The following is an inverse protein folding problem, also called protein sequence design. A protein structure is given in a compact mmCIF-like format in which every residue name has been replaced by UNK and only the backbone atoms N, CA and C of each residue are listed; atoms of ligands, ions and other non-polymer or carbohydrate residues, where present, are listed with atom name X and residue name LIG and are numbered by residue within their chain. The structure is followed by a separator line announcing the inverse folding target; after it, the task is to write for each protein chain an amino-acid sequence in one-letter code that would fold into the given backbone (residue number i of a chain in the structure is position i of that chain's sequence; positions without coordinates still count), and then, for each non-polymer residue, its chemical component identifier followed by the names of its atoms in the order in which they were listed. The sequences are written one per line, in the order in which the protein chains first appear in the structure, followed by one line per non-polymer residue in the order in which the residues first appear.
data_IF_374774597881
#
_entry.id   IF_374774597881
#
_cell.length_a   1.000
_cell.length_b   1.000
_cell.length_c   1.000
_cell.angle_alpha   90.00
_cell.angle_beta   90.00
_cell.angle_gamma   90.00
#
_symmetry.space_group_name_H-M   'P 1'
#
loop_
_entity.id
_entity.type
_entity.pdbx_description
1 polymer ?
#
# COMPACT_ATOMS: atom_id res chain seq x y z
N UNK A 1 -5.39 35.94 -5.48
CA UNK A 1 -5.52 34.53 -5.28
C UNK A 1 -6.56 33.73 -6.04
N UNK A 2 -6.11 33.46 -7.16
CA UNK A 2 -7.47 32.69 -7.74
C UNK A 2 -7.93 31.69 -6.84
N UNK A 3 -9.15 31.64 -6.80
CA UNK A 3 -9.74 30.06 -6.13
C UNK A 3 -9.01 29.06 -6.83
N UNK A 4 -8.35 28.51 -6.20
CA UNK A 4 -8.06 27.19 -6.07
C UNK A 4 -8.87 26.53 -6.54
N UNK A 5 -9.33 26.03 -7.72
CA UNK A 5 -10.89 25.46 -8.16
C UNK A 5 -10.64 23.98 -7.34
N UNK A 6 -10.19 23.52 -5.81
CA UNK A 6 -10.28 21.75 -6.22
C UNK A 6 -11.24 21.01 -6.26
N UNK A 7 -11.34 20.62 -7.63
CA UNK A 7 -12.07 19.64 -8.27
C UNK A 7 -12.04 18.35 -7.70
N UNK A 8 -12.84 18.00 -6.47
CA UNK A 8 -12.78 16.58 -5.69
C UNK A 8 -13.36 15.68 -6.77
N UNK A 9 -12.80 14.40 -7.39
CA UNK A 9 -12.94 13.55 -8.44
C UNK A 9 -13.91 12.10 -7.15
N UNK A 10 -15.38 12.12 -7.17
CA UNK A 10 -16.01 11.47 -6.37
C UNK A 10 -16.48 10.22 -7.58
N UNK A 11 -16.58 10.40 -8.80
CA UNK A 11 -17.21 9.48 -9.66
C UNK A 11 -16.17 7.86 -9.55
N UNK A 12 -17.01 6.91 -9.59
CA UNK A 12 -16.94 5.74 -8.91
C UNK A 12 -16.10 5.41 -8.02
N UNK A 13 -16.24 6.33 -7.13
CA UNK A 13 -15.57 5.56 -5.52
C UNK A 13 -16.74 5.38 -5.05
N UNK A 14 -16.42 4.66 -3.79
CA UNK A 14 -16.94 4.45 -2.50
C UNK A 14 -17.16 5.25 -1.64
N UNK A 15 -18.31 5.46 -0.74
CA UNK A 15 -18.01 6.78 0.59
C UNK A 15 -16.59 7.09 0.98
N UNK A 16 -16.13 5.66 1.56
CA UNK A 16 -15.49 5.49 2.40
C UNK A 16 -13.89 5.97 2.00
N UNK A 17 -13.60 5.87 0.43
CA UNK A 17 -12.28 5.97 -0.36
C UNK A 17 -12.50 7.65 -0.95
N UNK A 18 -13.87 8.33 -0.90
CA UNK A 18 -13.83 10.17 -1.28
C UNK A 18 -12.59 10.91 -0.86
N UNK A 19 -12.00 11.96 -1.50
CA UNK A 19 -10.88 12.24 -1.42
C UNK A 19 -10.82 13.12 -0.21
N UNK A 20 -12.28 13.97 0.14
CA UNK A 20 -12.63 14.67 1.42
C UNK A 20 -12.19 13.53 2.98
N UNK A 21 -12.73 12.24 2.74
CA UNK A 21 -12.47 11.51 4.12
C UNK A 21 -10.81 10.88 4.00
N UNK A 22 -10.60 11.09 2.54
CA UNK A 22 -9.10 10.60 3.04
C UNK A 22 -8.05 11.68 3.05
N UNK A 23 -8.04 12.81 3.14
CA UNK A 23 -7.71 14.15 3.50
C UNK A 23 -7.66 14.40 5.07
N UNK A 24 -9.20 14.69 5.44
CA UNK A 24 -9.98 14.09 7.20
C UNK A 24 -8.61 13.64 7.76
N UNK A 25 -8.42 12.07 7.52
CA UNK A 25 -7.63 11.06 7.69
C UNK A 25 -6.32 11.27 7.70
N UNK A 26 -5.55 11.87 6.38
CA UNK A 26 -4.29 12.40 6.77
C UNK A 26 -4.20 13.42 7.42
N UNK A 27 -5.47 14.57 7.78
CA UNK A 27 -5.15 15.85 8.27
C UNK A 27 -5.14 15.14 10.18
N UNK A 28 -5.90 14.04 10.22
CA UNK A 28 -5.68 13.29 11.65
C UNK A 28 -4.71 12.42 12.02
N UNK A 29 -3.80 12.22 11.16
CA UNK A 29 -2.73 11.36 10.98
C UNK A 29 -1.75 12.19 11.67
N UNK A 30 -1.71 13.43 10.67
CA UNK A 30 -0.40 14.43 11.02
C UNK A 30 -0.82 14.94 12.57
N UNK A 31 -1.82 15.09 12.66
CA UNK A 31 -2.12 16.11 14.02
C UNK A 31 -1.93 14.89 15.49
N UNK A 32 -2.37 13.80 15.42
CA UNK A 32 -2.23 13.11 16.25
C UNK A 32 -0.74 12.09 16.41
N UNK A 33 0.43 12.27 15.09
CA UNK A 33 1.40 11.73 15.31
C UNK A 33 2.46 12.70 15.08
N UNK A 34 3.28 12.87 16.07
CA UNK A 34 3.93 14.23 15.78
C UNK A 34 5.79 13.63 14.70
N UNK A 35 5.90 12.72 15.10
CA UNK A 35 6.89 11.77 14.41
C UNK A 35 6.66 10.97 13.02
N UNK A 36 5.75 11.24 12.71
CA UNK A 36 4.84 10.13 11.64
C UNK A 36 5.85 9.28 10.65
N UNK A 37 6.71 10.34 9.83
CA UNK A 37 7.99 9.92 9.17
C UNK A 37 8.77 8.80 9.49
N UNK A 38 9.48 9.20 10.86
CA UNK A 38 10.65 8.89 11.55
C UNK A 38 10.18 7.30 12.08
N UNK A 39 8.90 7.43 12.73
CA UNK A 39 8.43 6.28 13.37
C UNK A 39 8.25 4.90 11.88
N UNK A 40 7.32 5.42 11.08
CA UNK A 40 7.17 4.27 9.93
C UNK A 40 8.69 3.85 9.32
N UNK A 41 9.66 4.75 9.65
CA UNK A 41 10.62 4.53 8.74
C UNK A 41 11.75 3.27 9.56
N UNK A 42 11.33 3.49 11.12
CA UNK A 42 11.98 2.20 12.37
C UNK A 42 11.30 1.48 11.98
N UNK A 43 10.16 1.24 12.20
CA UNK A 43 9.04 -0.23 12.39
C UNK A 43 9.82 -1.21 11.23
N UNK A 44 9.61 -2.44 12.19
CA UNK A 44 10.19 -3.58 11.44
C UNK A 44 8.89 -4.86 11.41
N UNK A 45 7.88 -4.85 12.44
CA UNK A 45 6.96 -5.45 12.88
C UNK A 45 5.41 -4.69 12.36
N UNK A 46 4.92 -5.11 11.60
CA UNK A 46 3.60 -5.04 10.98
C UNK A 46 2.15 -4.88 11.93
N UNK A 47 2.54 -5.14 13.12
CA UNK A 47 1.18 -5.33 13.94
C UNK A 47 1.48 -3.51 14.66
N UNK A 48 2.78 -3.02 14.80
CA UNK A 48 2.65 -1.69 15.15
C UNK A 48 2.56 -0.17 13.90
N UNK A 49 2.65 -1.00 12.68
CA UNK A 49 2.36 0.00 11.22
C UNK A 49 0.54 0.54 11.76
N UNK A 50 -0.31 -0.67 12.18
CA UNK A 50 -1.50 -0.66 12.69
C UNK A 50 -1.92 0.00 13.85
N UNK A 51 -0.86 0.12 14.89
CA UNK A 51 -1.16 1.08 15.86
C UNK A 51 -0.37 2.53 15.53
N UNK A 52 0.37 2.63 14.53
CA UNK A 52 0.33 4.00 14.06
C UNK A 52 -0.35 4.77 13.43
N UNK A 53 -1.17 3.89 12.52
CA UNK A 53 -2.07 4.57 11.45
C UNK A 53 -3.48 4.34 12.59
N UNK A 54 -3.51 4.06 13.24
CA UNK A 54 -4.77 3.80 14.37
C UNK A 54 -5.15 5.26 14.90
N UNK A 55 -5.82 6.34 14.66
CA UNK A 55 -5.71 7.32 14.46
C UNK A 55 -7.49 7.66 14.84
N UNK A 56 -7.97 9.04 15.58
CA UNK A 56 -9.56 9.21 15.71
C UNK A 56 -9.92 10.25 14.97
N UNK A 57 -11.04 10.43 14.23
CA UNK A 57 -11.34 11.32 13.46
C UNK A 57 -12.33 12.62 14.28
N UNK A 58 -12.20 13.56 13.89
CA UNK A 58 -13.21 14.60 14.24
C UNK A 58 -14.67 14.50 13.89
N UNK A 59 -15.57 14.45 15.10
CA UNK A 59 -16.97 14.44 15.11
C UNK A 59 -17.82 14.82 13.55
N UNK A 60 -17.22 15.94 13.00
CA UNK A 60 -17.95 16.04 11.49
C UNK A 60 -17.48 15.10 10.75
N UNK A 61 -16.33 14.40 11.06
CA UNK A 61 -16.08 13.47 9.43
C UNK A 61 -17.34 12.36 10.08
N UNK A 62 -16.99 12.19 11.47
CA UNK A 62 -18.53 10.21 11.66
C UNK A 62 -19.84 10.49 11.00
N UNK A 63 -20.09 11.88 10.39
CA UNK A 63 -21.64 11.94 9.75
C UNK A 63 -21.11 12.79 8.81
N UNK A 64 -20.22 12.74 7.89
CA UNK A 64 -19.82 13.18 6.84
C UNK A 64 -19.02 12.63 5.68
N UNK A 65 -19.17 12.63 4.38
CA UNK A 65 -18.75 11.91 3.49
C UNK A 65 -18.14 13.03 2.24
N UNK A 66 -18.34 14.28 2.69
CA UNK A 66 -18.06 15.55 2.00
C UNK A 66 -18.20 16.61 2.67
N UNK A 67 -18.09 18.01 2.26
CA UNK A 67 -18.38 19.39 3.46
C UNK A 67 -19.86 19.65 3.05
N UNK A 68 -20.27 18.99 2.36
CA UNK A 68 -21.62 19.48 2.29
C UNK A 68 -22.77 18.36 2.51
N UNK A 69 -22.65 16.88 2.45
CA UNK A 69 -23.52 15.99 2.58
C UNK A 69 -23.53 15.48 3.63
N UNK A 70 -24.64 15.32 4.77
CA UNK A 70 -24.70 14.43 5.60
C UNK A 70 -24.70 13.04 5.05
N UNK A 71 -24.29 12.32 6.67
CA UNK A 71 -24.65 10.77 5.99
C UNK A 71 -24.77 10.28 7.70
N UNK A 72 -25.58 8.75 7.44
CA UNK A 72 -25.80 8.19 8.89
C UNK A 72 -24.29 8.04 9.74
N UNK A 73 -23.92 8.25 10.95
CA UNK A 73 -22.53 7.99 11.53
C UNK A 73 -22.17 6.60 11.41
N UNK A 74 -21.07 6.41 10.62
CA UNK A 74 -19.80 5.68 10.86
C UNK A 74 -18.47 5.91 10.91
N UNK A 75 -17.64 5.30 11.70
CA UNK A 75 -16.39 5.77 11.99
C UNK A 75 -15.63 5.50 11.05
N UNK A 76 -15.13 6.53 10.24
CA UNK A 76 -14.31 6.65 8.83
C UNK A 76 -12.59 6.35 9.63
N UNK A 77 -12.39 4.79 9.86
CA UNK A 77 -10.93 4.48 10.74
C UNK A 77 -10.55 4.38 8.89
N UNK A 78 -9.36 4.07 9.21
CA UNK A 78 -8.29 3.09 8.11
C UNK A 78 -8.11 1.74 8.18
N UNK A 79 -8.71 1.13 7.23
CA UNK A 79 -8.99 -0.16 7.44
C UNK A 79 -7.56 -1.40 7.54
N UNK A 80 -7.54 -1.97 7.52
CA UNK A 80 -5.90 -3.03 7.77
C UNK A 80 -5.53 -3.03 6.09
N UNK A 81 -6.62 -3.82 5.61
CA UNK A 81 -6.56 -3.51 3.99
C UNK A 81 -5.50 -2.10 3.28
N UNK A 82 -5.72 -0.94 3.76
CA UNK A 82 -5.60 0.27 3.41
C UNK A 82 -4.09 0.41 4.00
N UNK A 83 -3.74 -0.13 4.94
CA UNK A 83 -2.52 -0.11 5.79
C UNK A 83 -1.30 -0.34 5.27
N UNK A 84 -1.96 -2.43 5.16
CA UNK A 84 -1.23 -3.08 4.01
C UNK A 84 -0.58 -2.47 2.57
N UNK A 85 -1.88 -2.22 1.80
CA UNK A 85 -1.73 -1.40 0.73
C UNK A 85 -0.44 -0.22 0.73
N UNK A 86 -0.73 0.67 1.66
CA UNK A 86 0.61 1.63 1.98
C UNK A 86 1.59 1.10 2.28
N UNK A 87 1.42 -0.06 3.07
CA UNK A 87 3.54 -0.05 3.08
C UNK A 87 3.70 -1.07 2.08
N UNK A 88 2.58 -1.81 1.19
CA UNK A 88 3.50 -1.87 -0.22
C UNK A 88 3.82 -1.16 -0.94
N UNK A 89 3.32 -0.27 -1.06
CA UNK A 89 3.48 0.93 -2.23
C UNK A 89 4.20 2.44 -1.93
N UNK A 90 4.10 2.07 -0.58
CA UNK A 90 4.63 3.53 -0.29
C UNK A 90 5.99 3.39 0.96
N UNK A 91 5.49 2.65 2.03
CA UNK A 91 6.61 2.46 3.23
C UNK A 91 7.67 1.58 2.46
N UNK A 92 7.34 0.59 1.97
CA UNK A 92 8.95 -0.68 1.42
C UNK A 92 9.48 0.76 0.40
N UNK A 93 9.22 1.09 -0.17
CA UNK A 93 10.24 1.57 -1.64
C UNK A 93 10.57 3.27 -1.19
N UNK A 94 9.68 3.80 0.12
CA UNK A 94 10.60 5.00 1.30
C UNK A 94 11.70 4.52 1.64
N UNK A 95 11.25 3.80 2.13
CA UNK A 95 11.91 3.28 3.12
C UNK A 95 13.54 2.34 3.13
N UNK A 96 13.56 1.74 1.60
CA UNK A 96 14.52 1.42 1.12
C UNK A 96 15.28 2.54 0.10
N UNK A 97 14.57 3.84 -0.30
CA UNK A 97 15.35 5.12 -0.94
C UNK A 97 15.74 5.60 0.26
N UNK A 98 15.44 5.75 1.15
CA UNK A 98 15.79 6.60 2.53
C UNK A 98 17.45 6.08 3.22
N UNK A 99 17.12 4.56 3.71
CA UNK A 99 18.33 4.01 4.18
C UNK A 99 19.37 4.02 2.83
N UNK A 100 19.11 3.85 1.23
CA UNK A 100 19.69 4.25 0.42
C UNK A 100 20.71 5.58 1.00
N UNK A 101 19.94 6.40 1.15
CA UNK A 101 20.61 7.62 0.64
C UNK A 101 21.36 8.02 2.42
N UNK A 102 21.46 6.92 3.75
CA UNK A 102 21.82 7.10 4.51
C UNK A 102 23.13 6.12 4.59
N UNK A 103 23.60 5.60 3.33
CA UNK A 103 24.21 4.26 2.95
C UNK A 103 24.32 3.03 3.94
N UNK A 104 22.79 2.43 4.61
CA UNK A 104 22.88 1.81 5.75
C UNK A 104 21.35 0.31 5.07
N UNK A 105 21.81 0.55 3.61
CA UNK A 105 20.22 -0.19 3.05
C UNK A 105 20.12 -1.49 4.15
N UNK A 106 19.28 -2.11 4.62
CA UNK A 106 18.75 -3.29 5.23
C UNK A 106 18.22 -3.70 4.27
N UNK A 107 18.78 -4.17 3.57
CA UNK A 107 17.57 -5.28 2.46
C UNK A 107 17.23 -6.44 2.91
N UNK A 108 17.78 -7.13 3.85
CA UNK A 108 16.81 -8.10 4.56
C UNK A 108 15.13 -7.81 5.43
N UNK A 109 15.70 -7.08 6.57
CA UNK A 109 14.90 -6.36 6.96
C UNK A 109 13.73 -5.69 6.14
N UNK A 110 14.07 -5.36 5.16
CA UNK A 110 12.55 -4.60 4.27
C UNK A 110 12.04 -5.58 3.72
N UNK A 111 12.52 -6.72 2.74
CA UNK A 111 11.62 -7.94 2.51
C UNK A 111 11.23 -8.66 3.77
N UNK A 112 11.73 -8.93 4.94
CA UNK A 112 11.25 -9.42 6.46
C UNK A 112 9.50 -8.75 6.83
N UNK A 113 9.40 -7.28 6.30
CA UNK A 113 8.18 -6.37 6.44
C UNK A 113 7.61 -7.40 5.27
N UNK A 114 8.03 -7.01 4.20
CA UNK A 114 7.02 -7.83 3.08
C UNK A 114 6.38 -8.80 3.00
N UNK A 115 7.38 -9.69 3.63
CA UNK A 115 7.28 -11.44 4.10
C UNK A 115 5.74 -11.36 5.04
N UNK A 116 5.96 -10.34 6.12
CA UNK A 116 4.87 -10.07 7.43
C UNK A 116 3.29 -9.87 6.67
N UNK A 117 3.32 -9.55 5.37
CA UNK A 117 2.15 -8.73 4.82
C UNK A 117 1.11 -10.03 4.12
N UNK A 118 -0.21 -10.37 3.64
CA UNK A 118 -0.39 -11.35 3.00
C UNK A 118 -0.66 -11.16 1.58
N UNK A 119 -0.45 -12.31 0.75
CA UNK A 119 -0.53 -12.13 -0.74
C UNK A 119 -1.76 -11.47 -0.56
N UNK A 120 -1.12 -10.40 -2.07
CA UNK A 120 -2.07 -9.49 -2.90
C UNK A 120 -3.00 -10.44 -3.51
N UNK A 121 -3.90 -10.12 -3.82
CA UNK A 121 -5.06 -10.60 -4.76
C UNK A 121 -5.65 -9.73 -5.51
N UNK A 122 -5.03 -9.95 -7.07
CA UNK A 122 -5.29 -9.53 -8.13
C UNK A 122 -5.32 -11.01 -8.99
N UNK A 123 -5.81 -10.28 -10.83
CA UNK A 123 -6.06 -11.51 -11.66
C UNK A 123 -4.72 -11.89 -12.25
N UNK A 124 -3.76 -11.27 -11.93
CA UNK A 124 -2.65 -11.63 -12.40
C UNK A 124 -2.15 -13.03 -11.37
N UNK A 125 -2.16 -12.47 -10.11
CA UNK A 125 -1.93 -13.72 -9.42
C UNK A 125 -2.45 -14.65 -8.73
N UNK A 126 -4.16 -14.59 -9.32
CA UNK A 126 -4.90 -15.76 -9.22
C UNK A 126 -4.81 -16.57 -10.74
N UNK A 127 -4.24 -16.08 -11.89
CA UNK A 127 -3.88 -16.58 -12.75
C UNK A 127 -2.46 -17.36 -12.59
N UNK A 128 -1.58 -17.08 -11.97
CA UNK A 128 -0.24 -17.76 -11.38
C UNK A 128 -1.00 -18.85 -10.65
N UNK A 129 -2.01 -19.05 -9.80
CA UNK A 129 -2.26 -20.08 -8.66
C UNK A 129 -2.97 -21.19 -9.81
N UNK A 130 -3.84 -20.51 -11.22
CA UNK A 130 -4.38 -21.82 -12.11
C UNK A 130 -3.03 -22.19 -12.35
N UNK A 131 -1.65 -21.65 -12.29
CA UNK A 131 -0.55 -22.45 -13.27
C UNK A 131 0.06 -23.07 -11.97
N UNK A 132 -0.55 -23.59 -10.84
CA UNK A 132 -0.17 -24.11 -9.54
C UNK A 132 0.69 -23.46 -8.92
N UNK A 133 1.37 -22.08 -9.35
CA UNK A 133 2.07 -21.08 -8.49
C UNK A 133 0.99 -20.27 -7.38
N UNK A 134 1.73 -21.17 -6.47
CA UNK A 134 1.18 -20.24 -5.55
C UNK A 134 1.88 -18.93 -4.39
N UNK A 135 1.26 -18.46 -4.20
CA UNK A 135 1.82 -16.98 -3.18
C UNK A 135 1.10 -17.57 -2.03
N UNK A 136 1.91 -16.90 -0.89
CA UNK A 136 1.51 -16.60 0.38
C UNK A 136 1.61 -15.35 1.19
N UNK A 137 2.35 -14.48 0.68
CA UNK A 137 2.66 -13.42 1.17
C UNK A 137 3.48 -11.95 0.37
N UNK A 138 3.08 -11.01 0.85
CA UNK A 138 3.05 -10.18 0.03
C UNK A 138 4.61 -10.10 -1.39
N UNK A 139 5.57 -9.98 -0.26
CA UNK A 139 6.82 -10.12 -1.11
C UNK A 139 7.02 -11.08 -2.10
N UNK A 140 6.38 -12.25 -2.77
CA UNK A 140 6.22 -13.40 -3.71
C UNK A 140 5.15 -12.40 -4.34
N UNK A 141 4.04 -12.25 -4.03
CA UNK A 141 3.35 -11.58 -4.79
C UNK A 141 3.95 -10.40 -5.93
N UNK A 142 4.25 -9.73 -5.10
CA UNK A 142 5.47 -8.60 -6.01
C UNK A 142 6.48 -9.17 -6.74
N UNK A 143 7.44 -10.29 -6.07
CA UNK A 143 8.38 -11.09 -7.04
C UNK A 143 7.72 -11.49 -8.18
N UNK A 144 6.36 -12.07 -8.56
CA UNK A 144 5.30 -12.43 -9.36
C UNK A 144 4.79 -11.11 -10.23
N UNK A 145 4.72 -10.19 -10.17
CA UNK A 145 3.85 -9.18 -10.73
C UNK A 145 5.30 -8.30 -11.45
N UNK A 146 6.50 -8.12 -10.81
CA UNK A 146 7.55 -8.02 -11.66
C UNK A 146 7.85 -8.93 -12.53
N UNK A 147 7.96 -10.19 -12.43
CA UNK A 147 8.27 -11.19 -13.46
C UNK A 147 7.50 -11.26 -14.79
N UNK A 148 5.97 -11.14 -14.27
CA UNK A 148 5.13 -10.67 -15.38
C UNK A 148 5.25 -10.16 -16.23
N UNK A 149 5.44 -8.48 -15.80
CA UNK A 149 5.22 -7.31 -16.12
C UNK A 149 6.47 -6.89 -17.02
N UNK A 150 7.85 -7.38 -16.19
CA UNK A 150 9.03 -7.08 -17.29
C UNK A 150 9.86 -8.14 -17.89
N UNK A 151 9.07 -9.64 -18.03
CA UNK A 151 9.67 -10.31 -18.28
C UNK A 151 8.47 -11.23 -19.97
N UNK A 152 7.83 -11.83 -18.77
CA UNK A 152 6.07 -12.43 -19.16
C UNK A 152 5.58 -11.77 -20.35
N UNK A 153 5.44 -10.42 -20.36
CA UNK A 153 4.97 -9.47 -21.30
C UNK A 153 5.83 -9.46 -22.52
N UNK A 154 6.55 -9.28 -21.79
CA UNK A 154 7.83 -8.42 -22.98
C UNK A 154 8.11 -9.76 -23.59
N UNK A 155 8.07 -10.79 -23.17
CA UNK A 155 8.35 -12.71 -23.86
C UNK A 155 10.22 -12.31 -23.47
N UNK A 156 10.80 -12.13 -22.85
CA UNK A 156 12.44 -11.85 -22.52
C UNK A 156 12.34 -13.21 -21.73
N UNK A 157 11.95 -14.86 -22.28
CA UNK A 157 12.25 -15.51 -21.64
C UNK A 157 14.00 -16.26 -21.58
N UNK A 158 14.65 -15.97 -22.58
CA UNK A 158 16.48 -16.49 -22.61
C UNK A 158 16.61 -15.32 -21.65
N UNK A 159 15.93 -14.16 -20.96
CA UNK A 159 17.06 -13.28 -20.50
C UNK A 159 16.01 -13.98 -18.50
N UNK A 160 15.13 -14.25 -18.11
CA UNK A 160 14.79 -14.46 -17.29
C UNK A 160 15.17 -16.31 -16.75
N UNK A 161 15.40 -15.96 -15.81
CA UNK A 161 16.12 -17.21 -15.16
C UNK A 161 15.34 -18.43 -14.71
N UNK A 162 14.05 -18.25 -14.60
CA UNK A 162 12.62 -19.18 -14.54
C UNK A 162 12.29 -19.87 -16.25
N UNK A 163 12.30 -18.60 -17.30
CA UNK A 163 12.49 -19.00 -18.84
C UNK A 163 13.75 -19.51 -19.00
N UNK A 164 14.69 -19.32 -18.85
CA UNK A 164 15.88 -20.33 -19.26
C UNK A 164 16.09 -21.90 -18.61
N UNK A 165 15.65 -21.81 -17.69
CA UNK A 165 15.23 -23.37 -17.02
C UNK A 165 14.27 -24.03 -17.46
N UNK A 166 13.27 -23.37 -17.81
CA UNK A 166 11.96 -24.30 -18.59
C UNK A 166 12.49 -24.77 -20.25
N UNK A 167 13.18 -23.52 -20.85
CA UNK A 167 13.61 -24.21 -21.84
C UNK A 167 15.30 -24.53 -22.37
N UNK A 168 15.84 -24.99 -21.26
CA UNK A 168 16.85 -25.98 -21.04
C UNK A 168 16.51 -27.37 -20.66
N UNK A 169 15.44 -27.52 -20.62
CA UNK A 169 15.00 -29.32 -20.64
C UNK A 169 14.29 -29.80 -22.43
#
# INVERSE_FOLDING_TARGET
LEELKLDFQFFRLRPPNFPTVRLAQQAALYHQKGSLFADAMEITEINKFYDLFRISISDYWKTHYSFTATSKKSPKNISKELIDLMIINTIIPLKFKYQQTLGVVETDKILELAMQLKAEKNAIIEKFGELKIKSTNAFETQALLQLKKEYCAELRCLECKIGNSILKN
#
